data_IF_260509035587
#
_entry.id   IF_260509035587
#
_cell.length_a   1.000
_cell.length_b   1.000
_cell.length_c   1.000
_cell.angle_alpha   90.00
_cell.angle_beta   90.00
_cell.angle_gamma   90.00
#
_symmetry.space_group_name_H-M   'P 1'
#
loop_
_entity.id
_entity.type
_entity.pdbx_description
1 polymer ?
#
# COMPACT_ATOMS: atom_id res chain seq x y z
N UNK A 1 -18.69 44.86 -32.26
CA UNK A 1 -17.37 44.78 -32.43
C UNK A 1 -16.23 45.06 -32.14
N UNK A 2 -15.39 44.70 -31.30
CA UNK A 2 -15.55 43.19 -30.51
C UNK A 2 -15.13 43.27 -29.05
N UNK A 3 -15.57 42.39 -28.09
CA UNK A 3 -14.55 41.08 -27.95
C UNK A 3 -14.41 41.54 -26.46
N UNK A 4 -14.73 40.51 -25.18
CA UNK A 4 -14.05 39.77 -24.46
C UNK A 4 -14.81 38.74 -24.32
N UNK A 5 -14.32 37.25 -24.81
CA UNK A 5 -15.07 36.10 -24.23
C UNK A 5 -14.86 35.68 -22.45
N UNK A 6 -14.27 37.15 -22.03
CA UNK A 6 -13.95 36.51 -20.32
C UNK A 6 -15.33 37.23 -19.72
N UNK A 7 -16.01 38.18 -20.00
CA UNK A 7 -16.67 38.29 -18.78
C UNK A 7 -18.03 37.77 -19.00
N UNK A 8 -18.40 36.93 -20.01
CA UNK A 8 -19.89 35.94 -19.67
C UNK A 8 -19.42 34.41 -18.86
N UNK A 9 -18.03 34.32 -18.29
CA UNK A 9 -17.76 33.08 -17.40
C UNK A 9 -17.65 33.55 -16.08
N UNK A 10 -18.21 34.47 -15.13
CA UNK A 10 -17.96 35.05 -13.72
C UNK A 10 -19.49 35.20 -13.38
N UNK A 11 -20.38 35.03 -14.27
CA UNK A 11 -21.61 35.49 -13.46
C UNK A 11 -22.46 34.24 -13.55
N UNK A 12 -22.68 33.17 -13.08
CA UNK A 12 -23.39 31.96 -13.63
C UNK A 12 -23.26 31.60 -12.19
N UNK A 13 -24.09 31.92 -10.59
CA UNK A 13 -24.57 31.40 -9.57
C UNK A 13 -24.24 29.66 -9.57
N UNK A 14 -23.56 29.45 -8.76
CA UNK A 14 -23.77 27.93 -8.65
C UNK A 14 -24.92 28.17 -7.17
N UNK A 15 -25.94 27.95 -7.31
CA UNK A 15 -27.00 27.84 -6.28
C UNK A 15 -27.09 26.58 -6.02
N UNK A 16 -26.12 25.88 -5.55
CA UNK A 16 -26.17 24.25 -4.96
C UNK A 16 -27.37 23.90 -4.24
N UNK A 17 -28.55 23.42 -4.73
CA UNK A 17 -29.08 22.75 -3.96
C UNK A 17 -28.78 22.01 -2.94
N UNK A 18 -29.02 22.45 -1.94
CA UNK A 18 -28.77 22.06 -0.75
C UNK A 18 -28.78 19.75 -0.17
N UNK A 19 -28.24 19.86 -1.56
CA UNK A 19 -27.62 17.90 -1.73
C UNK A 19 -25.98 17.79 -1.72
N UNK A 20 -25.97 18.68 -2.54
CA UNK A 20 -24.26 18.32 -2.63
C UNK A 20 -23.15 19.39 -1.86
N UNK A 21 -23.23 18.44 -0.48
CA UNK A 21 -21.67 19.07 0.49
C UNK A 21 -20.85 17.96 -0.41
N UNK A 22 -19.40 19.10 -1.64
CA UNK A 22 -18.88 17.97 -1.49
C UNK A 22 -18.14 16.73 -0.58
N UNK A 23 -18.80 15.46 -0.93
CA UNK A 23 -18.47 14.53 -0.04
C UNK A 23 -17.15 14.34 -0.30
N UNK A 24 -16.22 14.66 1.13
CA UNK A 24 -14.85 14.67 1.06
C UNK A 24 -14.56 12.92 0.34
N UNK A 25 -13.87 13.07 -0.69
CA UNK A 25 -13.12 12.33 -1.22
C UNK A 25 -12.75 11.15 0.10
N UNK A 26 -13.43 9.94 -0.22
CA UNK A 26 -12.49 9.60 1.41
C UNK A 26 -11.43 9.31 0.98
N UNK A 27 -10.18 10.05 1.42
CA UNK A 27 -8.56 9.59 1.33
C UNK A 27 -8.24 8.15 1.17
N UNK A 28 -7.89 7.61 0.35
CA UNK A 28 -7.44 6.23 0.13
C UNK A 28 -5.76 5.88 0.63
N UNK A 29 -5.77 5.67 1.36
CA UNK A 29 -4.31 5.35 1.76
C UNK A 29 -3.22 4.17 1.62
N UNK A 30 -2.75 3.96 1.09
CA UNK A 30 -1.37 2.63 1.23
C UNK A 30 -0.47 2.65 1.56
N UNK A 31 0.04 1.20 2.72
CA UNK A 31 1.15 0.94 3.35
C UNK A 31 1.91 0.42 2.47
N UNK A 32 3.14 1.10 2.49
CA UNK A 32 4.68 0.46 1.48
C UNK A 32 4.90 -0.57 2.68
N UNK A 33 5.10 -1.60 2.90
CA UNK A 33 6.09 -2.15 4.02
C UNK A 33 7.34 -2.77 3.03
N UNK A 34 8.64 -2.39 3.66
CA UNK A 34 9.98 -2.82 3.29
C UNK A 34 10.30 -4.02 4.64
N UNK A 35 10.53 -4.98 3.84
CA UNK A 35 11.43 -6.04 4.96
C UNK A 35 12.87 -6.23 4.59
N UNK A 36 13.84 -5.54 5.16
CA UNK A 36 15.40 -5.36 4.75
C UNK A 36 15.90 -5.95 5.56
N UNK A 37 16.80 -7.15 4.26
CA UNK A 37 17.72 -7.92 5.27
C UNK A 37 19.36 -7.22 5.82
N UNK A 38 19.55 -7.52 6.88
CA UNK A 38 20.38 -6.92 7.37
C UNK A 38 21.92 -7.35 8.04
N UNK A 39 21.70 -8.99 7.91
CA UNK A 39 22.43 -9.98 8.17
C UNK A 39 23.54 -9.83 7.80
N UNK A 40 25.13 -10.32 8.27
CA UNK A 40 26.22 -10.67 7.69
C UNK A 40 26.78 -10.84 6.21
N UNK A 41 25.24 -11.59 5.75
CA UNK A 41 25.92 -12.06 4.20
C UNK A 41 25.76 -10.88 3.82
N UNK A 42 24.84 -9.53 4.11
CA UNK A 42 24.54 -8.48 3.44
C UNK A 42 26.04 -7.62 3.46
N UNK A 43 26.92 -7.72 4.39
CA UNK A 43 27.82 -6.82 4.06
C UNK A 43 28.69 -6.44 2.17
N UNK A 44 28.68 -5.29 2.09
CA UNK A 44 29.70 -4.41 0.95
C UNK A 44 28.35 -4.68 -0.24
N UNK A 45 28.65 -4.94 -1.20
CA UNK A 45 28.11 -5.11 -2.42
C UNK A 45 26.45 -5.13 -2.17
N UNK A 46 26.40 -6.21 -1.63
CA UNK A 46 25.04 -6.18 -1.46
C UNK A 46 24.14 -5.48 -0.55
N UNK A 47 24.36 -4.98 0.71
CA UNK A 47 23.70 -3.63 1.24
C UNK A 47 24.24 -2.39 0.46
N UNK A 48 24.99 -2.44 -0.54
CA UNK A 48 25.21 -1.47 -0.97
C UNK A 48 24.71 -1.20 -2.64
N UNK A 49 23.67 -2.57 -2.45
CA UNK A 49 22.80 -2.55 -3.92
C UNK A 49 21.38 -2.27 -3.28
N UNK A 50 21.34 -2.65 -1.94
CA UNK A 50 20.21 -2.39 -1.18
C UNK A 50 20.10 -0.92 -1.07
N UNK A 51 20.79 -0.06 -0.63
CA UNK A 51 20.86 1.36 -0.08
C UNK A 51 20.41 2.08 -1.47
N UNK A 52 21.25 1.61 -2.53
CA UNK A 52 21.37 1.73 -3.44
C UNK A 52 19.53 2.17 -4.29
N UNK A 53 19.01 0.45 -3.97
CA UNK A 53 17.51 0.85 -4.78
C UNK A 53 16.78 1.48 -4.19
N UNK A 54 16.70 1.93 -2.77
CA UNK A 54 15.63 3.24 -1.90
C UNK A 54 16.36 4.33 -2.86
N UNK A 55 17.12 4.45 -2.82
CA UNK A 55 17.39 6.09 -2.66
C UNK A 55 17.12 6.15 -4.72
N UNK A 56 16.95 5.37 -4.81
CA UNK A 56 16.36 5.04 -6.90
C UNK A 56 14.87 5.27 -6.48
N UNK A 57 14.58 4.38 -5.84
CA UNK A 57 12.93 4.31 -5.65
C UNK A 57 12.08 5.42 -4.62
N UNK A 58 12.78 5.71 -4.06
CA UNK A 58 11.61 6.53 -2.95
C UNK A 58 11.59 8.12 -3.84
N UNK A 59 12.58 8.75 -4.18
CA UNK A 59 11.89 10.11 -5.24
C UNK A 59 10.82 9.52 -6.90
N UNK A 60 10.93 8.35 -7.08
CA UNK A 60 9.74 7.74 -7.72
C UNK A 60 8.20 8.09 -7.15
N UNK A 61 8.58 7.06 -5.84
CA UNK A 61 7.26 7.32 -5.17
C UNK A 61 7.05 8.31 -4.80
N UNK A 62 7.92 9.21 -4.08
CA UNK A 62 7.53 11.01 -4.31
C UNK A 62 6.77 11.58 -5.50
N UNK A 63 7.24 11.12 -6.58
CA UNK A 63 6.75 11.62 -7.37
C UNK A 63 5.25 11.31 -7.57
N UNK A 64 4.84 10.08 -7.70
CA UNK A 64 3.63 9.56 -7.67
C UNK A 64 2.52 10.17 -6.91
N UNK A 65 3.14 10.34 -5.95
CA UNK A 65 2.25 11.06 -4.76
C UNK A 65 1.98 11.95 -4.79
N UNK A 66 3.08 12.94 -5.81
CA UNK A 66 2.35 14.44 -6.09
C UNK A 66 1.48 14.56 -7.57
N UNK A 67 1.43 13.17 -8.31
CA UNK A 67 0.84 13.09 -9.44
C UNK A 67 -0.74 13.16 -8.91
N UNK A 68 -0.95 11.96 -8.30
CA UNK A 68 -1.84 11.67 -7.54
C UNK A 68 -2.76 12.46 -6.99
N UNK A 69 -2.03 13.84 -5.85
CA UNK A 69 -2.81 14.66 -5.22
C UNK A 69 -3.63 13.99 -3.82
N UNK A 70 -4.20 14.81 -3.14
CA UNK A 70 -5.05 14.66 -1.78
C UNK A 70 -5.92 13.61 -2.33
N UNK A 71 -6.33 13.01 -3.41
CA UNK A 71 -7.13 11.64 -2.95
C UNK A 71 -6.63 10.33 -2.79
N UNK A 72 -4.81 10.53 -2.72
CA UNK A 72 -4.32 9.35 -2.50
C UNK A 72 -3.26 9.67 -1.33
N UNK A 73 -2.54 8.58 0.03
CA UNK A 73 -1.80 8.78 0.50
C UNK A 73 -1.14 7.55 0.69
N UNK A 74 0.21 7.44 -0.05
CA UNK A 74 1.38 6.46 0.10
C UNK A 74 2.40 7.03 1.42
N UNK A 75 2.53 5.83 2.15
CA UNK A 75 2.93 6.02 3.78
C UNK A 75 4.15 4.63 3.32
N UNK A 76 5.21 4.66 3.86
CA UNK A 76 6.36 3.72 4.10
C UNK A 76 6.77 3.11 5.57
N UNK A 77 6.59 2.09 6.01
CA UNK A 77 7.72 1.19 6.81
C UNK A 77 8.87 0.34 6.04
N UNK A 78 9.63 0.56 6.92
CA UNK A 78 10.81 -0.23 6.77
C UNK A 78 11.12 -1.22 8.11
N UNK A 79 11.25 -2.50 7.70
CA UNK A 79 11.70 -3.60 8.77
C UNK A 79 13.21 -4.22 8.56
N UNK A 80 13.87 -4.07 9.36
CA UNK A 80 15.22 -4.47 9.19
C UNK A 80 15.39 -5.60 10.06
N UNK A 81 15.87 -6.51 9.73
CA UNK A 81 16.29 -8.16 10.03
C UNK A 81 17.32 -8.58 9.74
N UNK A 82 17.92 -9.37 11.06
CA UNK A 82 19.26 -9.94 10.57
C UNK A 82 19.04 -11.23 11.66
N UNK A 83 19.93 -11.28 12.91
CA UNK A 83 19.67 -12.00 13.99
C UNK A 83 18.14 -11.74 15.14
N UNK A 84 17.85 -10.59 14.51
CA UNK A 84 16.52 -9.81 15.14
C UNK A 84 16.38 -9.33 14.28
N UNK A 85 14.77 -8.71 14.63
CA UNK A 85 13.97 -8.02 13.28
C UNK A 85 13.62 -6.63 14.39
N UNK A 86 13.11 -5.23 14.16
CA UNK A 86 13.23 -3.56 14.50
C UNK A 86 12.42 -3.20 13.25
N UNK A 87 12.03 -2.12 13.73
CA UNK A 87 11.35 -1.20 12.31
C UNK A 87 12.53 -0.12 12.78
N UNK A 88 13.18 -0.19 11.40
CA UNK A 88 13.76 1.58 11.29
C UNK A 88 13.42 2.94 11.12
N UNK A 89 12.06 2.16 10.41
CA UNK A 89 10.57 3.38 9.61
C UNK A 89 9.59 2.74 10.28
N UNK A 90 8.63 3.56 11.20
CA UNK A 90 7.51 3.00 11.20
C UNK A 90 6.75 3.84 10.07
N UNK A 91 4.92 3.80 10.00
CA UNK A 91 4.75 4.36 8.87
C UNK A 91 4.57 6.23 8.68
N UNK A 92 5.72 6.12 7.64
CA UNK A 92 5.67 7.62 7.47
C UNK A 92 5.16 8.13 6.19
N UNK A 93 4.58 9.19 5.99
CA UNK A 93 3.87 9.81 4.73
C UNK A 93 5.33 9.87 3.28
N UNK A 94 5.36 9.37 2.28
CA UNK A 94 6.24 9.11 1.31
C UNK A 94 7.03 10.09 0.97
N UNK A 95 6.03 11.49 1.32
CA UNK A 95 7.17 12.93 1.05
C UNK A 95 7.81 13.30 2.52
N UNK A 96 7.36 12.62 3.51
CA UNK A 96 8.36 13.07 4.72
C UNK A 96 9.39 12.14 4.60
N UNK A 97 9.90 10.80 4.38
CA UNK A 97 10.68 10.04 4.08
C UNK A 97 12.08 10.41 3.60
N UNK A 98 12.78 10.39 4.05
CA UNK A 98 14.03 10.62 3.63
C UNK A 98 14.65 9.35 3.76
N UNK A 99 15.54 8.66 3.39
CA UNK A 99 16.46 7.44 2.99
C UNK A 99 17.60 7.70 3.81
N UNK A 100 17.75 6.63 5.00
CA UNK A 100 19.11 7.08 6.29
C UNK A 100 19.21 5.30 5.68
N UNK A 101 20.76 5.23 4.99
CA UNK A 101 21.00 3.55 4.89
C UNK A 101 20.88 3.04 5.66
N UNK A 102 20.40 1.76 5.42
CA UNK A 102 20.84 0.50 6.25
C UNK A 102 22.47 -0.44 6.18
N UNK A 103 22.90 -0.64 7.51
CA UNK A 103 24.39 -1.48 7.54
C UNK A 103 24.15 -2.73 8.30
N UNK A 104 24.57 -3.31 7.87
CA UNK A 104 24.85 -4.38 8.15
C UNK A 104 25.39 -5.01 9.19
N UNK A 105 24.69 -5.22 9.99
CA UNK A 105 24.82 -5.52 11.70
C UNK A 105 25.40 -6.88 11.88
N UNK A 106 26.04 -7.99 11.12
CA UNK A 106 26.67 -9.16 11.46
C UNK A 106 25.48 -10.08 11.58
N UNK A 107 26.00 -11.60 12.00
CA UNK A 107 25.05 -12.33 12.49
C UNK A 107 24.12 -13.33 11.30
N UNK A 108 22.91 -13.84 11.82
CA UNK A 108 22.43 -14.84 10.66
C UNK A 108 20.86 -13.89 10.16
N UNK A 109 20.48 -14.93 9.43
CA UNK A 109 19.29 -14.25 8.76
C UNK A 109 17.86 -15.13 9.27
N UNK A 110 16.98 -14.42 10.11
CA UNK A 110 16.02 -14.61 10.82
C UNK A 110 14.62 -14.68 10.03
N UNK A 111 14.09 -15.46 9.48
CA UNK A 111 12.64 -14.56 9.00
C UNK A 111 11.78 -14.99 9.34
N UNK A 112 11.33 -16.32 10.54
CA UNK A 112 10.26 -16.16 11.74
C UNK A 112 10.45 -14.96 12.45
N UNK A 113 11.62 -14.42 12.64
CA UNK A 113 11.54 -13.11 13.69
C UNK A 113 10.70 -12.16 12.53
N UNK A 114 11.14 -11.73 11.59
CA UNK A 114 10.92 -10.40 10.83
C UNK A 114 9.30 -10.94 10.47
N UNK A 115 8.71 -11.74 10.16
CA UNK A 115 7.29 -12.40 9.89
C UNK A 115 6.53 -12.27 11.17
N UNK A 116 7.37 -12.42 12.10
CA UNK A 116 6.16 -12.32 13.43
C UNK A 116 6.16 -10.94 13.61
N UNK A 117 7.34 -9.96 13.66
CA UNK A 117 7.22 -8.62 13.64
C UNK A 117 5.90 -7.87 12.90
N UNK A 118 6.16 -8.31 11.52
CA UNK A 118 5.14 -8.11 10.42
C UNK A 118 3.91 -8.50 10.91
N UNK A 119 3.60 -9.83 10.90
CA UNK A 119 2.10 -10.47 12.11
C UNK A 119 1.75 -9.56 13.17
N UNK A 120 2.37 -8.80 13.65
CA UNK A 120 2.26 -8.14 14.76
C UNK A 120 1.76 -6.70 14.54
N UNK A 121 2.23 -6.25 13.10
CA UNK A 121 1.78 -4.50 12.88
C UNK A 121 0.81 -4.80 11.95
N UNK A 122 0.31 -5.75 11.54
CA UNK A 122 -0.34 -5.72 10.06
C UNK A 122 -2.01 -6.07 11.06
N UNK A 123 -2.53 -5.06 12.24
CA UNK A 123 -3.66 -4.99 12.63
C UNK A 123 -4.40 -3.55 12.49
N UNK A 124 -5.81 -3.33 12.71
CA UNK A 124 -6.35 -1.99 12.98
C UNK A 124 -5.84 -1.16 14.19
N UNK A 125 -5.25 -2.14 14.87
CA UNK A 125 -5.10 -1.40 16.25
C UNK A 125 -3.42 -0.72 15.92
N UNK A 126 -2.56 -0.96 15.09
CA UNK A 126 -0.85 -1.20 14.99
C UNK A 126 -0.85 -0.36 13.23
N UNK A 127 -0.34 -0.42 12.37
CA UNK A 127 -0.03 0.05 11.27
C UNK A 127 -1.31 -0.20 10.37
N UNK A 128 -2.48 -0.66 10.49
CA UNK A 128 -3.81 -0.48 9.14
C UNK A 128 -4.33 0.48 9.98
N UNK A 129 -4.65 1.16 11.47
CA UNK A 129 -4.81 1.94 12.15
C UNK A 129 -5.04 3.21 10.45
N UNK A 130 -6.52 3.43 10.33
CA UNK A 130 -6.31 4.55 9.49
C UNK A 130 -8.23 4.99 9.65
N UNK A 131 -8.66 6.49 9.70
CA UNK A 131 -9.77 6.72 9.66
C UNK A 131 -10.69 6.86 7.95
N UNK A 132 -10.15 6.64 7.03
CA UNK A 132 -10.58 6.84 5.73
C UNK A 132 -10.37 5.52 5.32
N UNK A 133 -10.43 4.71 3.58
CA UNK A 133 -10.81 4.29 3.44
C UNK A 133 -8.85 3.49 2.93
N UNK A 134 -8.58 2.33 4.10
CA UNK A 134 -6.65 2.05 3.74
C UNK A 134 -7.07 0.60 2.07
N UNK A 135 -6.27 0.85 1.55
CA UNK A 135 -5.72 -0.48 0.54
C UNK A 135 -4.91 -1.80 0.90
N UNK A 136 -5.24 -2.02 0.28
CA UNK A 136 -3.74 -3.67 0.50
C UNK A 136 -2.92 -3.59 0.95
N UNK A 137 -1.79 -3.80 1.51
CA UNK A 137 -0.73 -2.88 1.66
C UNK A 137 -0.11 -4.09 0.40
N UNK A 138 1.43 -3.10 0.30
CA UNK A 138 2.13 -3.26 -0.26
C UNK A 138 3.70 -4.08 0.31
N UNK A 139 4.06 -5.29 0.07
CA UNK A 139 4.86 -6.44 0.94
C UNK A 139 6.41 -6.44 0.21
N UNK A 140 7.12 -5.99 0.78
CA UNK A 140 8.60 -6.13 -0.51
C UNK A 140 9.92 -6.68 0.53
N UNK A 141 9.82 -7.92 0.28
CA UNK A 141 10.98 -8.57 0.94
C UNK A 141 12.55 -8.52 0.48
N UNK A 142 13.60 -8.00 0.77
CA UNK A 142 14.65 -7.90 -0.04
C UNK A 142 15.93 -8.86 0.84
N UNK A 143 16.49 -9.35 0.06
CA UNK A 143 17.69 -10.94 1.16
C UNK A 143 18.40 -10.69 0.31
N UNK A 144 19.75 -11.54 0.34
CA UNK A 144 20.43 -12.48 0.10
C UNK A 144 20.55 -13.49 0.05
N UNK A 145 19.62 -14.39 0.76
CA UNK A 145 18.84 -15.58 1.01
C UNK A 145 19.20 -16.46 1.12
N UNK A 146 18.60 -17.10 2.24
CA UNK A 146 18.97 -18.51 2.96
C UNK A 146 18.52 -18.13 4.24
N UNK A 147 16.95 -18.39 5.05
CA UNK A 147 16.93 -18.27 5.95
C UNK A 147 17.96 -19.60 7.61
N UNK A 148 18.21 -19.15 8.33
CA UNK A 148 18.58 -19.72 8.89
C UNK A 148 18.25 -20.20 9.97
N UNK A 149 16.42 -19.56 10.13
CA UNK A 149 15.56 -20.53 11.60
C UNK A 149 14.89 -21.03 10.22
N UNK A 150 14.53 -22.62 11.55
CA UNK A 150 13.74 -23.55 11.26
C UNK A 150 11.87 -22.85 11.27
N UNK A 151 11.14 -22.65 11.08
CA UNK A 151 10.18 -22.45 10.98
C UNK A 151 9.15 -21.27 10.53
N UNK A 152 9.86 -20.22 9.29
CA UNK A 152 9.66 -19.31 9.21
C UNK A 152 8.13 -19.82 7.99
N UNK A 153 7.92 -21.39 7.43
CA UNK A 153 6.56 -21.71 6.80
C UNK A 153 5.55 -21.18 7.79
N UNK A 154 5.37 -21.80 9.37
CA UNK A 154 4.35 -21.88 9.91
C UNK A 154 4.15 -20.39 10.30
N UNK A 155 5.00 -19.35 10.34
CA UNK A 155 4.15 -18.08 10.53
C UNK A 155 4.12 -17.49 9.70
N UNK A 156 4.58 -17.99 8.18
CA UNK A 156 3.63 -17.56 6.48
C UNK A 156 1.84 -18.06 6.47
N UNK A 157 1.65 -19.55 6.97
CA UNK A 157 0.74 -20.08 7.35
C UNK A 157 -0.19 -19.37 8.08
N UNK A 158 0.40 -18.74 9.48
CA UNK A 158 -0.41 -18.06 10.58
C UNK A 158 -0.64 -16.47 9.61
N UNK A 159 0.11 -15.92 9.19
CA UNK A 159 0.04 -14.85 8.25
C UNK A 159 -0.98 -14.73 7.25
N UNK A 160 -1.08 -15.74 6.09
CA UNK A 160 -2.41 -16.26 5.36
C UNK A 160 -3.22 -16.26 6.01
N UNK A 161 -3.21 -16.24 7.36
CA UNK A 161 -5.00 -16.18 7.73
C UNK A 161 -5.33 -15.02 8.18
N UNK A 162 -4.17 -13.49 8.25
CA UNK A 162 -4.65 -12.39 8.56
C UNK A 162 -4.94 -12.00 6.99
N UNK A 163 -6.12 -10.77 6.77
CA UNK A 163 -6.50 -11.04 5.42
C UNK A 163 -5.76 -9.32 4.80
N UNK A 164 -4.87 -8.68 6.01
CA UNK A 164 -3.91 -7.93 5.30
C UNK A 164 -3.01 -8.18 4.95
N UNK A 165 -2.27 -9.25 4.88
CA UNK A 165 -1.19 -10.73 4.49
C UNK A 165 -1.64 -11.02 3.02
N UNK A 166 -3.05 -11.83 3.41
CA UNK A 166 -3.44 -12.61 2.18
C UNK A 166 -3.71 -12.11 1.20
N UNK A 167 -4.32 -10.76 1.41
CA UNK A 167 -4.54 -9.77 0.03
C UNK A 167 -3.55 -9.16 -0.26
N UNK A 168 -2.42 -8.85 0.81
CA UNK A 168 -1.34 -7.90 0.32
C UNK A 168 -0.36 -8.32 -1.28
N UNK A 169 -0.11 -7.34 -1.90
CA UNK A 169 0.69 -7.58 -2.95
C UNK A 169 2.24 -7.74 -2.43
N UNK A 170 2.56 -9.09 -2.31
CA UNK A 170 3.85 -9.31 -1.86
C UNK A 170 4.84 -9.63 -3.34
N UNK A 171 6.22 -9.18 -2.68
CA UNK A 171 6.88 -9.53 -3.76
C UNK A 171 8.38 -9.83 -3.29
N UNK A 172 9.47 -10.56 -3.38
CA UNK A 172 10.69 -10.77 -3.20
C UNK A 172 12.25 -10.11 -4.15
N UNK A 173 13.03 -9.75 -3.57
CA UNK A 173 14.19 -9.01 -4.21
C UNK A 173 15.48 -10.44 -3.64
N UNK A 174 16.35 -10.65 -4.26
CA UNK A 174 17.40 -11.81 -4.16
C UNK A 174 18.32 -11.29 -4.59
N UNK A 175 19.18 -10.87 -3.78
CA UNK A 175 20.45 -10.15 -4.27
C UNK A 175 21.82 -10.88 -4.17
N UNK A 176 22.71 -10.88 -5.60
CA UNK A 176 23.62 -11.19 -5.62
C UNK A 176 23.56 -12.78 -6.02
N UNK A 177 24.36 -13.20 -6.95
CA UNK A 177 24.12 -14.74 -7.68
C UNK A 177 24.07 -15.48 -6.88
N UNK A 178 24.47 -15.37 -5.96
CA UNK A 178 24.76 -17.05 -4.70
C UNK A 178 23.15 -17.08 -4.42
N UNK A 179 22.74 -16.04 -4.24
CA UNK A 179 21.32 -16.33 -3.82
C UNK A 179 20.16 -16.18 -4.84
N UNK A 180 20.35 -15.66 -6.08
CA UNK A 180 19.84 -16.09 -7.23
C UNK A 180 19.34 -17.66 -7.36
N UNK A 181 20.46 -18.44 -7.39
CA UNK A 181 20.62 -19.47 -7.62
C UNK A 181 20.83 -20.53 -6.50
N UNK A 182 20.51 -20.04 -5.43
CA UNK A 182 20.10 -21.29 -4.66
C UNK A 182 18.73 -21.44 -4.30
N UNK A 183 18.58 -22.96 -4.41
CA UNK A 183 17.21 -23.22 -4.14
C UNK A 183 16.81 -22.71 -2.89
N UNK A 184 17.29 -23.24 -1.54
CA UNK A 184 16.44 -23.37 -0.96
C UNK A 184 15.97 -21.46 -0.46
N UNK A 185 16.99 -20.58 -0.89
CA UNK A 185 16.51 -18.96 -0.61
C UNK A 185 15.52 -18.71 -1.93
N UNK A 186 15.43 -19.64 -2.65
CA UNK A 186 14.14 -19.35 -3.91
C UNK A 186 12.66 -20.16 -3.11
N UNK A 187 13.02 -21.23 -2.05
CA UNK A 187 11.87 -21.72 -1.74
C UNK A 187 11.58 -20.63 -1.17
N UNK A 188 12.50 -20.21 -0.03
CA UNK A 188 11.75 -19.18 1.23
C UNK A 188 10.92 -18.24 0.37
N UNK A 189 11.88 -17.63 -0.38
CA UNK A 189 10.97 -16.33 -0.67
C UNK A 189 9.55 -16.88 -2.02
N UNK A 190 9.77 -17.99 -2.53
CA UNK A 190 8.20 -18.22 -2.92
C UNK A 190 7.30 -18.45 -1.87
N UNK A 191 7.48 -19.28 -0.98
CA UNK A 191 6.39 -19.33 0.09
C UNK A 191 5.82 -17.47 0.57
N UNK A 192 6.72 -16.95 0.42
CA UNK A 192 6.31 -15.80 0.90
C UNK A 192 5.65 -14.96 -0.34
N UNK A 193 5.82 -14.48 -1.15
CA UNK A 193 5.17 -14.33 -2.70
C UNK A 193 4.00 -14.44 -2.60
N UNK A 194 2.92 -13.06 -3.62
CA UNK A 194 1.82 -13.53 -3.49
C UNK A 194 1.90 -14.57 -5.14
N UNK A 195 2.54 -13.93 -6.24
CA UNK A 195 2.48 -14.39 -6.99
C UNK A 195 4.09 -15.06 -7.36
N UNK A 196 4.04 -16.84 -7.55
CA UNK A 196 5.26 -16.95 -7.89
C UNK A 196 5.83 -16.50 -9.24
N UNK A 197 5.80 -16.42 -10.36
CA UNK A 197 5.90 -16.57 -11.72
C UNK A 197 6.32 -14.75 -11.39
N UNK A 198 5.77 -13.62 -11.03
CA UNK A 198 6.05 -12.52 -11.34
C UNK A 198 6.92 -11.95 -9.61
N UNK A 199 6.80 -12.25 -8.87
CA UNK A 199 6.32 -11.71 -7.08
C UNK A 199 8.27 -11.92 -7.48
N UNK A 200 8.86 -12.67 -7.90
CA UNK A 200 10.64 -12.72 -7.37
C UNK A 200 10.99 -12.11 -8.55
N UNK A 201 12.09 -11.34 -7.73
CA UNK A 201 12.89 -10.22 -8.85
C UNK A 201 14.49 -10.57 -7.88
N UNK A 202 15.29 -10.18 -8.97
CA UNK A 202 16.81 -9.82 -8.44
C UNK A 202 17.00 -8.91 -8.48
N UNK A 203 18.51 -8.71 -7.94
CA UNK A 203 19.30 -6.95 -7.50
C UNK A 203 19.99 -6.64 -8.39
N UNK A 204 20.74 -7.78 -9.07
CA UNK A 204 21.89 -7.58 -10.46
C UNK A 204 21.89 -6.88 -10.94
N UNK A 205 20.20 -6.26 -11.47
CA UNK A 205 19.38 -5.67 -12.23
C UNK A 205 18.92 -4.43 -11.16
N UNK A 206 19.66 -4.07 -10.32
CA UNK A 206 19.24 -2.71 -9.08
C UNK A 206 18.32 -1.84 -9.83
N UNK A 207 18.60 -1.46 -11.20
CA UNK A 207 17.80 -0.79 -11.98
C UNK A 207 16.30 -1.03 -12.58
N UNK A 208 16.20 -2.47 -12.41
CA UNK A 208 15.03 -3.35 -12.48
C UNK A 208 14.39 -3.22 -11.19
N UNK A 209 15.17 -3.24 -10.07
CA UNK A 209 14.44 -3.30 -9.07
C UNK A 209 13.81 -1.87 -8.62
N UNK A 210 13.95 -1.00 -9.16
CA UNK A 210 13.15 0.19 -9.43
C UNK A 210 12.25 0.36 -10.64
N UNK A 211 12.69 -0.34 -11.70
CA UNK A 211 11.57 -0.52 -12.53
C UNK A 211 10.26 -1.23 -12.15
N UNK A 212 10.63 -2.44 -11.75
CA UNK A 212 9.88 -3.31 -11.03
C UNK A 212 8.59 -2.61 -10.39
N UNK A 213 9.39 -2.69 -9.17
CA UNK A 213 8.92 -2.05 -8.09
C UNK A 213 7.98 -0.25 -8.09
N UNK A 214 9.04 0.15 -8.92
CA UNK A 214 7.76 1.24 -9.39
C UNK A 214 7.00 1.12 -10.62
N UNK A 215 7.06 0.06 -11.55
CA UNK A 215 6.25 0.08 -12.45
C UNK A 215 4.72 -1.04 -12.06
N UNK A 216 5.21 -2.12 -10.90
CA UNK A 216 4.07 -2.38 -10.03
C UNK A 216 2.99 -1.41 -9.27
N UNK A 217 4.48 -0.84 -8.25
CA UNK A 217 3.57 -0.21 -7.45
C UNK A 217 2.85 1.02 -8.57
N UNK A 218 3.73 1.71 -9.43
CA UNK A 218 2.55 2.42 -10.59
C UNK A 218 1.03 1.83 -11.02
N UNK A 219 1.58 0.64 -10.88
CA UNK A 219 -0.16 0.07 -11.51
C UNK A 219 -0.96 -0.35 -10.75
N UNK A 220 -0.57 -0.90 -9.54
CA UNK A 220 -0.97 -0.63 -8.47
C UNK A 220 -2.01 0.37 -7.72
N UNK A 221 -1.43 1.31 -7.82
CA UNK A 221 -1.85 3.25 -7.58
C UNK A 221 -2.67 3.45 -8.59
N UNK A 222 -2.31 3.34 -10.06
CA UNK A 222 -3.19 3.65 -11.28
C UNK A 222 -4.62 2.71 -11.09
N UNK A 223 -4.20 1.21 -11.37
CA UNK A 223 -5.74 0.16 -11.08
C UNK A 223 -6.31 0.72 -9.64
N UNK A 224 -6.03 1.50 -8.71
CA UNK A 224 -6.77 1.73 -7.41
C UNK A 224 -7.60 3.02 -7.80
N UNK A 225 -6.66 4.01 -8.43
CA UNK A 225 -7.17 5.50 -8.66
C UNK A 225 -8.36 5.46 -9.48
N UNK A 226 -8.36 4.81 -10.87
CA UNK A 226 -9.10 3.83 -11.92
C UNK A 226 -10.04 3.34 -11.37
N UNK A 227 -10.47 2.53 -10.19
CA UNK A 227 -11.52 1.69 -9.69
C UNK A 227 -12.40 3.07 -9.23
N UNK A 228 -12.00 4.30 -8.67
CA UNK A 228 -12.95 5.32 -8.42
C UNK A 228 -13.96 5.61 -9.70
N UNK A 229 -15.52 5.57 -9.38
CA UNK A 229 -15.95 5.90 -11.12
C UNK A 229 -15.61 7.75 -10.65
N UNK A 230 -15.34 8.00 -11.88
CA UNK A 230 -15.85 9.50 -12.12
C UNK A 230 -17.01 9.57 -13.14
N UNK A 231 -17.55 9.71 -12.50
CA UNK A 231 -18.81 10.26 -12.80
C UNK A 231 -18.57 11.50 -13.79
N UNK A 232 -19.13 11.18 -15.15
CA UNK A 232 -18.83 12.15 -15.85
C UNK A 232 -17.70 11.90 -16.95
N UNK A 233 -18.18 10.95 -17.93
CA UNK A 233 -17.85 11.54 -19.21
C UNK A 233 -18.69 10.50 -19.95
N UNK A 234 -19.76 10.93 -21.05
CA UNK A 234 -20.60 10.61 -21.83
C UNK A 234 -19.73 10.11 -22.86
N UNK A 235 -19.57 9.29 -23.66
CA UNK A 235 -19.00 8.71 -24.67
C UNK A 235 -20.23 8.32 -25.42
N UNK A 236 -20.98 9.13 -26.15
CA UNK A 236 -21.55 8.95 -27.29
C UNK A 236 -21.22 8.12 -29.03
N UNK A 237 -21.60 6.59 -28.67
CA UNK A 237 -21.90 6.14 -29.92
C UNK A 237 -23.03 5.38 -30.09
N UNK A 238 -23.88 5.55 -30.73
CA UNK A 238 -24.83 5.00 -31.64
C UNK A 238 -25.84 4.02 -31.50
N UNK A 239 -27.12 4.85 -31.86
CA UNK A 239 -28.09 3.94 -31.38
C UNK A 239 -28.34 2.42 -32.50
N UNK A 240 -28.87 1.56 -31.98
CA UNK A 240 -29.40 0.30 -32.62
C UNK A 240 -30.63 0.35 -31.57
N UNK A 241 -32.04 0.15 -32.36
CA UNK A 241 -33.38 -0.10 -31.54
C UNK A 241 -33.89 -1.76 -31.84
N UNK A 242 -34.24 -2.29 -30.65
CA UNK A 242 -35.42 -3.02 -30.55
C UNK A 242 -35.81 -3.39 -29.62
N UNK A 243 -37.02 -3.15 -29.05
CA UNK A 243 -37.97 -3.13 -28.41
C UNK A 243 -38.12 -3.93 -27.08
N UNK A 244 -38.53 -3.46 -25.79
CA UNK A 244 -39.11 -4.68 -24.84
C UNK A 244 -39.07 -3.97 -23.34
N UNK A 245 -40.72 -3.94 -23.51
CA UNK A 245 -41.14 -3.14 -22.11
C UNK A 245 -41.02 -4.09 -21.07
N UNK A 246 -40.69 -3.88 -19.83
CA UNK A 246 -41.71 -4.37 -18.36
C UNK A 246 -40.86 -4.05 -17.27
N UNK A 247 -41.99 -2.77 -16.73
CA UNK A 247 -42.63 -2.46 -15.35
C UNK A 247 -41.20 -2.34 -14.18
N UNK A 248 -41.35 -1.57 -13.47
CA UNK A 248 -41.21 -0.77 -12.28
C UNK A 248 -41.43 -1.74 -10.97
N UNK A 249 -40.58 -2.06 -10.05
CA UNK A 249 -40.84 -2.24 -8.44
C UNK A 249 -39.64 -1.44 -8.12
N UNK A 250 -40.27 -0.74 -6.87
CA UNK A 250 -39.27 0.13 -5.51
C UNK A 250 -39.02 -1.34 -4.72
N UNK A 251 -37.82 -1.45 -4.40
CA UNK A 251 -37.26 -2.30 -3.34
C UNK A 251 -36.01 -1.61 -2.90
N UNK A 252 -36.27 -1.14 -1.95
CA UNK A 252 -34.92 -0.77 -1.25
C UNK A 252 -34.43 -2.26 -0.62
N UNK A 253 -32.83 -2.49 -0.87
CA UNK A 253 -32.18 -3.60 0.30
C UNK A 253 -31.79 -2.99 1.55
N UNK A 254 -32.12 -3.50 2.35
CA UNK A 254 -31.73 -3.77 4.05
C UNK A 254 -30.32 -4.58 3.70
N UNK A 255 -29.18 -4.12 3.33
CA UNK A 255 -27.53 -5.01 3.73
C UNK A 255 -27.38 -4.85 4.81
N UNK A 256 -27.09 -5.67 5.96
CA UNK A 256 -26.28 -5.54 6.43
C UNK A 256 -24.72 -5.66 6.45
N UNK A 257 -23.98 -5.02 6.56
CA UNK A 257 -22.35 -4.51 6.48
C UNK A 257 -21.55 -5.06 7.50
N UNK A 258 -21.36 -6.33 7.25
CA UNK A 258 -20.23 -7.11 7.89
C UNK A 258 -19.17 -6.79 7.22
N UNK A 259 -18.40 -6.27 8.27
CA UNK A 259 -17.07 -6.18 8.07
C UNK A 259 -15.85 -7.17 7.56
N UNK A 260 -15.77 -7.16 6.51
CA UNK A 260 -14.91 -8.55 6.26
C UNK A 260 -13.77 -8.80 6.71
N UNK A 261 -12.81 -7.74 7.37
CA UNK A 261 -12.01 -7.51 8.09
C UNK A 261 -11.57 -7.98 9.71
N UNK A 262 -13.09 -8.87 9.77
CA UNK A 262 -13.50 -9.43 11.34
C UNK A 262 -12.92 -8.70 12.90
N UNK A 263 -13.34 -7.56 12.81
CA UNK A 263 -13.27 -6.44 13.73
C UNK A 263 -14.61 -6.24 14.00
N UNK A 264 -15.47 -6.41 15.35
CA UNK A 264 -16.56 -5.47 15.22
C UNK A 264 -16.61 -3.87 15.57
N UNK A 265 -17.88 -3.45 15.05
CA UNK A 265 -17.88 -1.79 15.29
C UNK A 265 -18.79 -1.90 16.34
N UNK A 266 -18.50 -1.78 17.70
CA UNK A 266 -19.70 -0.96 18.48
C UNK A 266 -19.99 0.32 18.23
N UNK A 267 -21.00 0.84 17.77
CA UNK A 267 -21.34 1.80 17.69
C UNK A 267 -22.28 2.32 18.71
N UNK A 268 -22.74 1.78 19.05
CA UNK A 268 -23.37 2.10 20.15
C UNK A 268 -23.01 2.99 21.57
N UNK A 269 -21.54 3.52 21.73
CA UNK A 269 -21.14 4.25 22.63
C UNK A 269 -20.50 5.40 22.55
N UNK A 270 -20.78 6.04 21.18
CA UNK A 270 -20.11 7.66 21.26
C UNK A 270 -21.81 8.65 21.60
N UNK A 271 -21.18 9.08 22.89
CA UNK A 271 -21.77 10.15 23.45
C UNK A 271 -21.70 11.41 22.88
N UNK A 272 -22.69 11.79 22.12
CA UNK A 272 -22.81 13.10 21.16
C UNK A 272 -22.43 14.25 22.33
N UNK A 273 -22.60 14.57 23.43
CA UNK A 273 -21.99 15.70 23.82
C UNK A 273 -20.65 15.98 24.36
N UNK A 274 -19.83 14.96 24.16
CA UNK A 274 -18.38 15.39 24.78
C UNK A 274 -17.02 16.19 22.88
N UNK A 275 -18.18 16.55 22.40
CA UNK A 275 -17.88 17.48 21.12
C UNK A 275 -17.46 19.29 21.53
N UNK A 276 -18.42 19.19 22.00
CA UNK A 276 -18.45 20.81 22.68
C UNK A 276 -18.00 20.51 24.54
N UNK A 277 -16.50 20.49 24.74
CA UNK A 277 -16.11 21.01 26.35
C UNK A 277 -15.47 21.99 26.25
N UNK A 278 -16.00 23.29 26.73
CA UNK A 278 -15.74 24.45 26.47
C UNK A 278 -14.38 24.28 27.43
N UNK A 279 -12.56 24.95 27.48
CA UNK A 279 -12.09 25.67 27.99
C UNK A 279 -10.84 25.74 26.96
N UNK A 280 -10.72 27.25 26.56
CA UNK A 280 -9.58 27.88 26.08
C UNK A 280 -9.30 29.37 26.80
N UNK A 281 -8.07 29.28 28.02
CA UNK A 281 -7.69 30.22 28.82
C UNK A 281 -6.53 30.44 28.86
N UNK A 282 -5.92 31.41 27.75
CA UNK A 282 -4.52 32.10 27.55
C UNK A 282 -3.58 31.39 27.33
#
# INVERSE_FOLDING_TARGET
MPNSFEELLKGQEYLGTMGDMPGTASQKSMLMIFIADNSGSMYGERMASLNQAFREMVPVLQKIQMDVNDAFELSIAVLVFGTNAHWKVEPTPILQYVHTDIDSNGGGTNYGRALKELQSKLTRQEFMAHTGKIAEPYILLMTDGQPNDNGYESVIEELNRNLWYSHAQRYAVLIGKTAINDAKARAAVEAFVSDKKEGIVTAEEAKKIVEVVSAKTIHTIKNMTMRTPHLGEEQEVRKTASSGNSAFSDAAPQGDSENPYGDSWDFDNLDPSSIYGDDYVF
#
